data_IF_241097350067
#
_entry.id   IF_241097350067
#
_cell.length_a   1.000
_cell.length_b   1.000
_cell.length_c   1.000
_cell.angle_alpha   90.00
_cell.angle_beta   90.00
_cell.angle_gamma   90.00
#
_symmetry.space_group_name_H-M   'P 1'
#
loop_
_entity.id
_entity.type
_entity.pdbx_description
1 polymer ?
#
# COMPACT_ATOMS: atom_id res chain seq x y z
N UNK A 1 -0.94 20.98 -6.19
CA UNK A 1 -1.61 21.01 -4.64
C UNK A 1 -1.98 21.34 -3.40
N UNK A 2 -1.94 22.50 -3.40
CA UNK A 2 -1.31 23.47 -2.03
C UNK A 2 -2.90 23.95 -1.78
N UNK A 3 -4.51 23.63 -2.37
CA UNK A 3 -5.92 23.36 -2.29
C UNK A 3 -6.16 22.20 -1.60
N UNK A 4 -5.57 20.87 -1.92
CA UNK A 4 -5.77 19.49 -0.65
C UNK A 4 -4.54 19.00 -0.39
N UNK A 5 -4.14 19.05 0.31
CA UNK A 5 -2.37 18.75 1.01
C UNK A 5 -2.28 17.29 1.31
N UNK A 6 -1.45 16.77 1.74
CA UNK A 6 -1.63 14.92 1.81
C UNK A 6 -1.70 14.89 3.37
N UNK A 7 -2.49 13.80 3.37
CA UNK A 7 -2.84 13.59 5.00
C UNK A 7 -3.95 14.37 5.64
N UNK A 8 -4.10 15.38 4.87
CA UNK A 8 -5.72 16.24 5.12
C UNK A 8 -6.99 15.39 4.58
N UNK A 9 -8.01 15.69 5.35
CA UNK A 9 -9.48 15.18 4.46
C UNK A 9 -10.42 16.35 4.31
N UNK A 10 -11.20 16.36 3.04
CA UNK A 10 -12.02 17.59 3.10
C UNK A 10 -13.61 16.66 2.70
N UNK A 11 -14.70 17.03 2.61
CA UNK A 11 -15.61 16.72 2.36
C UNK A 11 -15.76 17.82 0.72
N UNK A 12 -16.23 17.05 -0.36
CA UNK A 12 -16.64 17.09 -1.45
C UNK A 12 -18.04 16.31 -1.67
N UNK A 13 -18.55 16.82 -3.30
CA UNK A 13 -19.43 17.02 -3.51
C UNK A 13 -19.35 15.57 -4.99
N UNK A 14 -19.96 14.70 -4.99
CA UNK A 14 -19.85 13.51 -6.05
C UNK A 14 -20.99 13.05 -6.93
N UNK A 15 -21.13 13.98 -7.70
CA UNK A 15 -22.70 13.49 -8.54
C UNK A 15 -23.44 14.35 -7.80
N UNK A 16 -24.62 13.33 -6.63
CA UNK A 16 -25.50 13.81 -5.95
C UNK A 16 -25.56 13.79 -4.39
N UNK A 17 -24.05 12.88 -4.13
CA UNK A 17 -23.30 12.24 -2.93
C UNK A 17 -22.68 13.45 -2.23
N UNK A 18 -22.63 13.62 -1.23
CA UNK A 18 -21.57 13.85 -0.33
C UNK A 18 -20.40 13.26 -0.38
N UNK A 19 -19.68 13.01 -0.22
CA UNK A 19 -18.40 12.15 0.54
C UNK A 19 -17.28 12.81 1.15
N UNK A 20 -16.44 12.12 1.92
CA UNK A 20 -15.39 12.47 2.02
C UNK A 20 -14.15 11.94 2.12
N UNK A 21 -13.53 12.78 0.94
CA UNK A 21 -11.85 12.54 0.04
C UNK A 21 -10.88 12.51 1.35
N UNK A 22 -9.88 11.57 1.73
CA UNK A 22 -8.75 11.43 2.35
C UNK A 22 -7.65 11.65 1.43
N UNK A 23 -6.76 12.61 1.37
CA UNK A 23 -5.64 12.89 1.15
C UNK A 23 -4.26 11.41 1.13
N UNK A 24 -5.12 10.57 0.86
CA UNK A 24 -3.80 9.25 1.25
C UNK A 24 -4.01 8.36 0.15
N UNK A 25 -3.17 7.01 0.28
CA UNK A 25 -3.34 6.19 -0.99
C UNK A 25 -2.31 4.87 -0.33
N UNK A 26 -3.33 3.58 -0.25
CA UNK A 26 -2.40 2.48 -0.19
C UNK A 26 -1.33 1.87 -1.34
N UNK A 27 -1.71 2.51 -2.83
CA UNK A 27 -0.64 2.15 -3.31
C UNK A 27 0.66 3.25 -3.41
N UNK A 28 0.45 4.38 -2.70
CA UNK A 28 1.42 5.14 -2.87
C UNK A 28 1.55 5.84 -3.97
N UNK A 29 0.94 6.18 -4.68
CA UNK A 29 0.38 6.83 -5.88
C UNK A 29 -0.54 8.00 -5.49
N UNK A 30 -0.79 9.12 -6.53
CA UNK A 30 -1.80 10.07 -6.26
C UNK A 30 -2.77 9.91 -6.50
N UNK A 31 -3.39 9.99 -5.51
CA UNK A 31 -5.05 9.48 -5.35
C UNK A 31 -5.76 10.38 -3.90
N UNK A 32 -6.66 9.76 -3.75
CA UNK A 32 -7.82 9.49 -2.65
C UNK A 32 -8.19 8.65 -2.15
N UNK A 33 -8.92 8.29 -1.18
CA UNK A 33 -9.62 7.39 -0.87
C UNK A 33 -11.65 8.26 -0.47
N UNK A 34 -11.89 7.67 -1.08
CA UNK A 34 -13.64 8.23 -1.07
C UNK A 34 -14.49 7.54 -0.45
N UNK A 35 -15.13 7.91 0.56
CA UNK A 35 -15.95 7.22 1.74
C UNK A 35 -17.34 7.89 1.62
N UNK A 36 -18.36 7.12 1.21
CA UNK A 36 -19.59 7.28 1.14
C UNK A 36 -20.82 7.04 1.73
N UNK A 37 -21.72 7.13 2.18
CA UNK A 37 -22.90 6.58 2.19
C UNK A 37 -23.19 5.41 1.21
N UNK A 38 -23.06 4.08 1.98
CA UNK A 38 -23.49 2.91 1.35
C UNK A 38 -24.49 2.87 -0.01
N UNK A 39 -25.77 3.94 0.52
CA UNK A 39 -26.83 3.69 -0.44
C UNK A 39 -26.52 4.48 -1.41
N UNK A 40 -25.38 5.38 -1.59
CA UNK A 40 -24.79 6.28 -2.47
C UNK A 40 -23.91 5.63 -3.15
N UNK A 41 -22.75 4.49 -3.03
CA UNK A 41 -21.82 3.87 -3.37
C UNK A 41 -22.00 3.60 -4.60
N UNK A 42 -22.86 3.19 -5.02
CA UNK A 42 -22.77 2.80 -6.83
C UNK A 42 -23.03 3.82 -7.48
N UNK A 43 -23.85 4.99 -6.90
CA UNK A 43 -24.02 5.92 -7.49
C UNK A 43 -22.63 6.69 -7.84
N UNK A 44 -21.66 6.97 -6.65
CA UNK A 44 -20.48 7.50 -6.85
C UNK A 44 -19.59 6.88 -7.72
N UNK A 45 -19.15 5.66 -7.61
CA UNK A 45 -18.91 4.63 -8.59
C UNK A 45 -19.10 5.01 -10.05
N UNK A 46 -20.21 4.59 -10.40
CA UNK A 46 -20.56 5.08 -11.70
C UNK A 46 -20.33 6.02 -12.30
N UNK A 47 -20.41 7.44 -11.88
CA UNK A 47 -20.04 8.60 -11.53
C UNK A 47 -18.38 9.25 -12.08
N UNK A 48 -17.84 8.06 -10.90
CA UNK A 48 -16.66 8.38 -11.21
C UNK A 48 -15.63 7.47 -12.48
N UNK A 49 -16.37 6.35 -12.58
CA UNK A 49 -16.09 5.69 -13.60
C UNK A 49 -16.41 5.92 -14.93
N UNK A 50 -17.50 6.76 -15.38
CA UNK A 50 -17.81 7.54 -16.17
C UNK A 50 -17.19 8.52 -16.83
N UNK A 51 -16.26 9.72 -15.58
CA UNK A 51 -15.76 10.73 -15.63
C UNK A 51 -14.54 9.96 -16.65
N UNK A 52 -14.10 9.21 -15.87
CA UNK A 52 -12.67 8.48 -15.91
C UNK A 52 -12.52 7.81 -16.99
N UNK A 53 -13.42 7.30 -18.15
CA UNK A 53 -13.35 6.98 -19.23
C UNK A 53 -12.35 7.76 -20.36
N UNK A 54 -12.50 9.08 -20.08
CA UNK A 54 -11.62 9.73 -21.17
C UNK A 54 -10.00 10.05 -20.86
N UNK A 55 -10.04 9.20 -19.53
CA UNK A 55 -8.67 9.00 -18.20
C UNK A 55 -7.83 7.72 -18.22
N UNK A 56 -8.66 6.93 -19.31
CA UNK A 56 -8.04 5.24 -19.42
C UNK A 56 -8.23 4.69 -18.05
N UNK A 57 -9.39 5.21 -17.17
CA UNK A 57 -9.49 4.54 -15.68
C UNK A 57 -10.12 3.03 -15.98
N UNK A 58 -9.01 2.20 -15.59
CA UNK A 58 -9.48 0.72 -14.79
C UNK A 58 -9.43 0.47 -13.58
N UNK A 59 -10.06 -0.59 -13.50
CA UNK A 59 -10.37 -1.44 -12.15
C UNK A 59 -9.16 -2.19 -11.75
N UNK A 60 -9.18 -2.29 -10.67
CA UNK A 60 -8.02 -3.08 -9.92
C UNK A 60 -8.16 -4.05 -8.63
N UNK A 61 -7.59 -5.00 -8.65
CA UNK A 61 -7.78 -6.31 -7.77
C UNK A 61 -6.98 -5.59 -6.36
N UNK A 62 -7.12 -6.85 -5.32
CA UNK A 62 -6.62 -6.62 -4.25
C UNK A 62 -5.36 -7.22 -4.46
N UNK A 63 -4.51 -8.46 -5.13
CA UNK A 63 -3.27 -8.48 -5.47
C UNK A 63 -2.50 -7.37 -6.02
N UNK A 64 -2.86 -6.85 -7.28
CA UNK A 64 -2.42 -5.47 -7.59
C UNK A 64 -1.72 -4.41 -6.62
N UNK A 65 -2.76 -4.71 -5.31
CA UNK A 65 -2.41 -3.38 -4.40
C UNK A 65 -1.73 -3.94 -3.38
N UNK A 66 -1.85 -5.18 -3.32
CA UNK A 66 -0.93 -5.81 -2.44
C UNK A 66 0.94 -6.08 -3.06
N UNK A 67 0.68 -5.85 -4.41
CA UNK A 67 2.06 -5.81 -4.92
C UNK A 67 2.67 -3.95 -4.80
N UNK A 68 1.84 -3.31 -4.89
CA UNK A 68 1.64 -1.57 -5.04
C UNK A 68 2.80 -1.12 -3.42
N UNK A 69 1.80 -2.00 -2.66
CA UNK A 69 2.36 -1.38 -1.47
C UNK A 69 3.05 -1.73 -0.64
N UNK A 70 3.81 -3.25 -1.26
CA UNK A 70 4.63 -4.02 -0.95
C UNK A 70 6.10 -2.96 -1.72
N UNK A 71 6.32 -2.45 -2.94
CA UNK A 71 7.24 -2.12 -3.50
C UNK A 71 7.07 -0.29 -2.79
N UNK A 72 6.29 0.59 -1.92
CA UNK A 72 6.29 1.51 -0.91
C UNK A 72 6.74 0.78 0.44
N UNK A 73 7.16 -0.15 0.67
CA UNK A 73 7.25 -0.92 1.96
C UNK A 73 6.31 -0.55 2.85
N UNK A 74 5.29 -0.30 2.69
CA UNK A 74 3.99 -0.50 3.58
C UNK A 74 3.73 -1.48 4.20
N UNK A 75 3.47 -2.12 5.45
CA UNK A 75 3.27 -2.92 6.35
C UNK A 75 1.53 -3.41 6.34
N UNK A 76 1.08 -5.17 6.28
CA UNK A 76 0.05 -5.25 6.37
C UNK A 76 0.40 -6.01 7.94
N UNK A 77 -0.66 -5.15 8.69
CA UNK A 77 -1.14 -5.63 10.00
C UNK A 77 -1.87 -7.22 9.61
N UNK A 78 -1.44 -8.51 10.56
CA UNK A 78 -1.90 -9.80 10.39
C UNK A 78 -1.03 -11.17 9.73
N UNK A 79 -0.63 -10.12 8.22
CA UNK A 79 0.59 -11.04 7.37
C UNK A 79 2.07 -10.59 7.22
N UNK A 80 2.52 -9.17 7.57
CA UNK A 80 3.83 -8.66 7.80
C UNK A 80 4.11 -8.37 9.48
N UNK A 81 3.03 -7.60 9.79
CA UNK A 81 3.47 -7.84 10.99
C UNK A 81 2.16 -8.08 12.34
N UNK A 82 2.75 -8.75 13.51
CA UNK A 82 1.36 -9.00 14.19
C UNK A 82 1.51 -8.28 15.56
N UNK A 83 0.80 -9.02 16.68
CA UNK A 83 1.13 -8.48 18.04
C UNK A 83 2.86 -8.78 19.18
N UNK A 84 3.53 -9.99 17.97
CA UNK A 84 4.50 -9.87 18.42
C UNK A 84 5.80 -9.29 18.06
N UNK A 85 5.45 -8.05 17.31
CA UNK A 85 6.32 -7.79 16.26
C UNK A 85 6.44 -6.29 17.48
N UNK A 86 8.11 -6.03 17.71
CA UNK A 86 7.81 -4.55 18.10
C UNK A 86 8.17 -3.66 17.00
N UNK A 87 7.22 -2.68 16.98
CA UNK A 87 7.27 -1.36 16.61
C UNK A 87 8.23 -0.79 15.83
N UNK A 88 9.47 -0.74 16.90
CA UNK A 88 10.80 -0.51 16.45
C UNK A 88 11.84 -1.16 15.54
N UNK A 89 11.75 -2.31 15.34
CA UNK A 89 12.38 -3.63 14.83
C UNK A 89 11.32 -4.11 13.92
N UNK A 90 10.02 -3.65 13.14
CA UNK A 90 9.26 -3.24 12.53
C UNK A 90 9.64 -2.34 11.36
N UNK A 91 10.26 -1.31 11.50
CA UNK A 91 10.63 -0.08 10.82
C UNK A 91 9.29 1.22 10.55
N UNK A 92 8.63 0.75 11.80
CA UNK A 92 7.34 1.52 12.26
C UNK A 92 7.91 2.80 13.22
N UNK A 93 9.28 3.11 13.70
CA UNK A 93 9.33 3.92 14.84
C UNK A 93 8.64 5.38 14.34
N UNK A 94 8.78 5.78 13.02
CA UNK A 94 8.23 7.14 12.77
C UNK A 94 6.91 7.42 13.19
N UNK A 95 5.93 6.47 13.39
CA UNK A 95 4.90 6.46 13.78
C UNK A 95 4.66 6.57 15.37
N UNK A 96 5.73 6.22 15.91
CA UNK A 96 5.81 6.59 17.57
C UNK A 96 6.35 7.79 18.29
N UNK A 97 5.41 8.87 18.54
CA UNK A 97 5.68 9.99 19.48
C UNK A 97 6.19 9.77 20.83
N UNK A 98 7.28 9.86 21.07
CA UNK A 98 7.94 9.17 22.22
C UNK A 98 7.73 10.78 23.23
N UNK A 99 7.63 11.67 22.86
CA UNK A 99 7.61 12.90 23.78
C UNK A 99 5.90 13.21 24.09
N UNK A 100 4.85 12.01 23.51
CA UNK A 100 3.48 11.99 24.06
C UNK A 100 4.15 11.32 26.30
N UNK A 101 3.33 12.53 26.60
CA UNK A 101 3.54 12.10 28.39
C UNK A 101 3.11 10.63 28.56
N UNK A 102 2.12 9.84 27.57
CA UNK A 102 1.41 8.89 28.18
C UNK A 102 0.97 8.12 26.91
N UNK A 103 1.40 6.73 26.79
CA UNK A 103 0.39 5.56 25.64
C UNK A 103 0.77 4.30 26.10
N UNK A 104 -0.28 3.39 25.80
CA UNK A 104 0.24 2.33 25.99
C UNK A 104 1.46 1.75 25.35
N UNK A 105 2.47 0.98 26.47
CA UNK A 105 3.38 0.21 25.35
C UNK A 105 4.72 1.80 25.53
N UNK A 106 4.53 3.03 26.15
CA UNK A 106 5.57 3.84 25.64
C UNK A 106 6.89 3.39 26.33
N UNK A 107 6.92 2.45 27.89
CA UNK A 107 8.25 2.32 28.55
C UNK A 107 8.54 1.12 27.89
N UNK A 108 8.34 0.10 27.31
CA UNK A 108 8.50 -0.63 26.02
C UNK A 108 9.61 0.02 24.92
N UNK A 109 8.78 0.89 24.37
CA UNK A 109 9.69 1.55 23.11
C UNK A 109 10.62 2.24 23.46
N UNK A 110 10.86 2.87 24.68
CA UNK A 110 11.90 3.71 25.71
C UNK A 110 13.22 2.69 25.59
N UNK A 111 12.58 1.57 26.35
CA UNK A 111 13.77 0.45 26.58
C UNK A 111 14.05 -0.43 25.33
N UNK A 112 13.80 -0.23 24.12
CA UNK A 112 14.13 -0.82 23.42
C UNK A 112 15.10 -0.15 22.51
N UNK A 113 14.34 1.00 22.70
CA UNK A 113 15.25 2.45 21.87
C UNK A 113 16.58 2.45 22.68
N UNK A 114 16.87 2.31 24.18
CA UNK A 114 18.09 2.73 24.74
C UNK A 114 18.64 1.25 24.98
N UNK A 115 17.92 -0.25 24.21
CA UNK A 115 18.81 -1.35 24.34
C UNK A 115 19.62 -1.59 23.12
N UNK A 116 18.86 -0.82 22.38
CA UNK A 116 19.22 -1.47 20.35
C UNK A 116 18.47 -2.27 20.14
N UNK A 117 18.46 -2.88 18.95
CA UNK A 117 17.38 -3.36 17.75
C UNK A 117 18.16 -4.80 17.74
N UNK A 118 17.71 -5.82 18.35
CA UNK A 118 18.16 -7.42 17.85
C UNK A 118 17.67 -7.73 16.90
N UNK A 119 17.01 -7.37 16.17
CA UNK A 119 16.39 -7.66 14.82
C UNK A 119 15.56 -6.51 13.96
N UNK A 120 16.26 -6.42 13.08
CA UNK A 120 14.61 -5.74 11.97
C UNK A 120 14.45 -6.43 10.77
N UNK A 121 12.99 -6.20 10.31
CA UNK A 121 12.35 -6.40 9.28
C UNK A 121 12.77 -5.45 7.93
N UNK A 122 13.71 -6.01 7.00
CA UNK A 122 13.87 -5.47 5.77
C UNK A 122 12.78 -6.40 4.42
N UNK A 123 12.36 -5.23 3.13
CA UNK A 123 12.09 -5.65 2.06
C UNK A 123 13.02 -6.35 1.42
N UNK A 124 12.90 -7.78 0.56
CA UNK A 124 14.19 -8.18 -0.13
C UNK A 124 13.60 -8.06 -1.46
N UNK A 125 14.03 -7.03 -2.74
CA UNK A 125 13.43 -7.54 -3.57
C UNK A 125 14.51 -8.32 -4.43
N UNK A 126 13.91 -9.25 -5.43
CA UNK A 126 14.85 -10.53 -5.93
C UNK A 126 14.91 -9.89 -7.54
N UNK A 127 15.75 -9.18 -8.13
CA UNK A 127 15.56 -8.86 -9.55
C UNK A 127 16.04 -9.95 -9.83
N UNK A 128 15.20 -11.04 -11.15
CA UNK A 128 15.20 -12.10 -11.55
C UNK A 128 16.12 -11.86 -13.09
N UNK A 129 17.92 -12.12 -12.68
CA UNK A 129 18.99 -11.50 -13.62
C UNK A 129 18.52 -12.28 -14.90
N UNK A 130 17.33 -12.29 -15.38
CA UNK A 130 17.00 -12.84 -17.07
C UNK A 130 17.34 -11.14 -17.80
N UNK A 131 18.17 -11.12 -18.92
CA UNK A 131 18.62 -10.18 -19.71
C UNK A 131 16.77 -10.03 -20.27
N UNK A 132 16.38 -8.95 -20.47
CA UNK A 132 14.98 -9.01 -20.71
C UNK A 132 15.41 -7.95 -21.94
N UNK A 133 14.89 -8.72 -23.43
CA UNK A 133 15.52 -8.58 -24.62
C UNK A 133 13.47 -8.20 -24.69
N UNK A 134 12.89 -7.11 -25.10
CA UNK A 134 11.68 -6.64 -25.48
C UNK A 134 10.91 -7.97 -25.63
N UNK A 135 10.09 -7.72 -24.28
CA UNK A 135 8.81 -7.62 -24.04
C UNK A 135 8.65 -7.84 -22.31
N UNK A 136 8.09 -6.88 -21.99
CA UNK A 136 7.49 -7.13 -20.24
C UNK A 136 6.56 -8.05 -19.74
N UNK A 137 7.55 -8.81 -19.03
CA UNK A 137 7.09 -9.71 -17.73
C UNK A 137 7.37 -9.81 -16.58
N UNK A 138 6.91 -8.91 -16.22
CA UNK A 138 7.42 -8.88 -14.36
C UNK A 138 7.13 -9.84 -13.52
N UNK A 139 7.44 -11.21 -13.39
CA UNK A 139 7.30 -12.14 -12.12
C UNK A 139 7.78 -11.75 -10.97
N UNK A 140 7.41 -10.68 -10.27
CA UNK A 140 8.07 -10.57 -8.57
C UNK A 140 7.43 -11.59 -7.98
N UNK A 141 8.61 -12.33 -7.28
CA UNK A 141 8.64 -13.24 -5.78
C UNK A 141 8.94 -11.91 -5.04
N UNK A 142 7.90 -11.69 -4.30
CA UNK A 142 7.95 -11.03 -2.85
C UNK A 142 7.74 -11.90 -1.75
N UNK A 143 9.04 -11.66 -0.76
CA UNK A 143 8.98 -12.51 0.11
C UNK A 143 9.52 -11.50 1.48
N UNK A 144 9.23 -11.45 2.55
CA UNK A 144 9.72 -10.88 3.71
C UNK A 144 10.42 -11.94 4.41
N UNK A 145 11.39 -11.27 4.51
CA UNK A 145 12.37 -12.25 5.55
C UNK A 145 12.52 -11.74 6.68
N UNK A 146 12.28 -12.33 8.07
CA UNK A 146 13.09 -11.87 9.11
C UNK A 146 14.35 -12.50 9.30
N UNK A 147 15.39 -11.50 9.08
CA UNK A 147 16.72 -11.73 9.54
C UNK A 147 16.79 -11.67 11.15
N UNK A 148 17.62 -12.90 11.47
CA UNK A 148 17.28 -13.26 12.75
C UNK A 148 18.37 -14.29 12.97
N UNK A 149 18.83 -15.25 12.61
CA UNK A 149 19.58 -16.34 12.90
C UNK A 149 20.25 -16.82 11.59
N UNK A 150 21.78 -17.15 12.15
CA UNK A 150 22.99 -17.58 10.71
C UNK A 150 22.47 -18.82 10.31
N UNK A 151 21.57 -19.19 9.31
CA UNK A 151 20.97 -20.33 8.18
C UNK A 151 20.90 -20.33 7.10
N UNK A 152 21.76 -21.33 6.06
CA UNK A 152 21.56 -21.21 5.06
C UNK A 152 20.24 -21.57 4.01
N UNK A 153 19.61 -20.47 3.40
CA UNK A 153 18.56 -20.97 2.69
C UNK A 153 18.47 -21.57 0.87
N UNK A 154 17.67 -22.71 1.57
CA UNK A 154 17.58 -23.55 -0.29
C UNK A 154 16.08 -22.98 -0.32
N UNK A 155 15.42 -22.50 -1.03
CA UNK A 155 14.25 -21.88 -1.62
C UNK A 155 13.77 -23.09 -3.03
N UNK A 156 13.24 -23.90 -2.88
CA UNK A 156 12.84 -24.92 -3.92
C UNK A 156 11.05 -24.78 -3.41
N UNK A 157 10.43 -23.83 -4.13
CA UNK A 157 9.07 -23.75 -5.20
C UNK A 157 9.04 -24.09 -6.64
N UNK A 158 8.57 -24.94 -7.16
CA UNK A 158 8.47 -24.93 -8.74
C UNK A 158 7.16 -24.73 -9.47
N UNK A 159 6.92 -24.50 -10.97
CA UNK A 159 5.52 -24.65 -11.44
C UNK A 159 4.87 -23.64 -11.25
N UNK A 160 4.39 -22.49 -12.22
CA UNK A 160 4.99 -23.03 -13.88
C UNK A 160 3.76 -21.91 -15.01
N UNK A 161 4.36 -21.27 -16.52
CA UNK A 161 4.07 -19.96 -16.98
C UNK A 161 2.37 -20.84 -17.75
N UNK A 162 2.38 -19.99 -19.06
CA UNK A 162 2.16 -18.34 -19.23
C UNK A 162 1.07 -17.61 -19.65
N UNK A 163 1.28 -16.43 -19.61
CA UNK A 163 0.37 -15.66 -20.15
C UNK A 163 -0.12 -14.48 -19.30
N UNK A 164 0.29 -12.92 -19.58
CA UNK A 164 -0.53 -12.07 -19.34
C UNK A 164 0.19 -11.06 -19.40
N UNK A 165 0.27 -9.97 -20.44
CA UNK A 165 0.90 -8.63 -20.38
C UNK A 165 0.42 -7.89 -19.04
N UNK A 166 1.27 -6.95 -18.64
CA UNK A 166 1.18 -5.95 -17.95
C UNK A 166 1.66 -4.67 -18.12
N UNK A 167 0.54 -3.80 -18.63
CA UNK A 167 1.03 -2.60 -19.27
C UNK A 167 0.51 -1.39 -18.07
N UNK A 168 1.34 -0.49 -17.79
CA UNK A 168 1.51 0.37 -16.61
C UNK A 168 0.66 1.34 -16.61
N UNK A 169 -0.67 1.27 -15.88
CA UNK A 169 -1.82 2.30 -15.85
C UNK A 169 -2.47 2.78 -14.22
N UNK A 170 -2.90 4.15 -14.42
CA UNK A 170 -3.35 4.48 -13.02
C UNK A 170 -4.73 3.96 -12.81
N UNK A 171 -5.36 3.05 -11.80
CA UNK A 171 -6.38 2.48 -11.07
C UNK A 171 -7.19 2.39 -9.68
N UNK A 172 -8.22 2.51 -10.14
CA UNK A 172 -9.15 2.86 -8.92
C UNK A 172 -9.63 1.36 -8.47
N UNK A 173 -10.48 1.55 -7.08
CA UNK A 173 -10.80 -0.11 -5.95
C UNK A 173 -11.80 0.39 -5.77
N UNK A 174 -12.38 -0.52 -5.87
CA UNK A 174 -14.15 -0.60 -4.59
C UNK A 174 -13.70 -2.35 -4.33
N UNK A 175 -13.61 -2.23 -2.61
CA UNK A 175 -14.91 -2.89 -1.76
C UNK A 175 -14.55 -2.46 -0.11
N UNK A 176 -16.04 -2.53 0.63
CA UNK A 176 -16.50 -2.26 1.44
C UNK A 176 -16.18 -0.50 1.74
N UNK A 177 -16.85 0.41 1.17
CA UNK A 177 -17.18 1.65 0.90
C UNK A 177 -16.23 2.34 1.04
N UNK A 178 -14.71 2.06 0.80
CA UNK A 178 -13.40 2.64 0.59
C UNK A 178 -12.91 2.53 -0.81
N UNK A 179 -13.52 3.58 -1.75
CA UNK A 179 -13.16 3.68 -3.07
C UNK A 179 -12.08 4.47 -3.36
N UNK A 180 -11.02 3.91 -3.40
CA UNK A 180 -9.55 4.77 -3.77
C UNK A 180 -8.81 5.12 -5.10
N UNK A 181 -9.38 6.39 -5.29
CA UNK A 181 -9.39 7.02 -6.50
C UNK A 181 -7.77 7.63 -6.61
N UNK A 182 -6.73 6.86 -7.76
CA UNK A 182 -5.77 6.99 -7.96
C UNK A 182 -5.74 7.80 -9.55
N UNK A 183 -5.62 9.29 -9.45
CA UNK A 183 -5.68 9.69 -10.57
C UNK A 183 -4.12 10.41 -10.92
N UNK A 184 -3.52 9.84 -11.84
CA UNK A 184 -2.26 10.26 -12.15
C UNK A 184 -2.19 11.38 -13.13
N UNK A 185 -1.56 12.38 -12.77
CA UNK A 185 -1.47 13.85 -13.51
C UNK A 185 0.37 13.23 -14.32
N UNK A 186 0.31 12.50 -15.36
CA UNK A 186 1.69 13.30 -16.05
C UNK A 186 1.85 14.60 -16.41
N UNK A 187 3.45 15.14 -16.18
CA UNK A 187 3.94 16.20 -16.62
C UNK A 187 5.00 15.70 -17.09
#
# INVERSE_FOLDING_TARGET
SAAFPFGTVQEIEIGMALARAHRVSYVGELGWEIYVSADMAAHVFETLWAAGQDHGLTLSGLHMMDAARLEKGFRHFGHDITCEDHVLEAGLGFAVKTDKPAFIGRDAVLRKREAGLGRRMVVIYRCCGRRIDEDFHILFLLGLLRIGEAGRLALRKRFLSPGVQAAKSPVLLVDHVQCSLVVSHQS
#
